data_IF_006101398231
#
_entry.id   IF_006101398231
#
_cell.length_a   1.000
_cell.length_b   1.000
_cell.length_c   1.000
_cell.angle_alpha   90.00
_cell.angle_beta   90.00
_cell.angle_gamma   90.00
#
_symmetry.space_group_name_H-M   'P 1'
#
loop_
_entity.id
_entity.type
_entity.pdbx_description
1 polymer ?
#
# COMPACT_ATOMS: atom_id res chain seq x y z
N UNK A 1 -6.38 -23.50 14.17
CA UNK A 1 -7.06 -22.67 14.84
C UNK A 1 -7.13 -21.24 14.79
N UNK A 2 -5.37 -20.40 14.76
CA UNK A 2 -5.15 -19.79 14.42
C UNK A 2 -5.74 -19.14 13.08
N UNK A 3 -5.69 -19.79 12.05
CA UNK A 3 -6.10 -19.62 10.19
C UNK A 3 -7.07 -19.39 10.00
N UNK A 4 -8.25 -19.64 10.94
CA UNK A 4 -9.58 -20.02 10.97
C UNK A 4 -10.18 -18.51 12.04
N UNK A 5 -9.62 -18.57 12.97
CA UNK A 5 -9.47 -16.72 13.54
C UNK A 5 -9.30 -15.51 12.63
N UNK A 6 -8.19 -15.69 12.05
CA UNK A 6 -7.64 -14.85 10.99
C UNK A 6 -8.04 -14.82 9.85
N UNK A 7 -9.12 -15.64 9.51
CA UNK A 7 -10.04 -15.38 7.89
C UNK A 7 -11.19 -14.48 8.66
N UNK A 8 -11.57 -14.85 9.86
CA UNK A 8 -12.85 -14.22 9.93
C UNK A 8 -12.59 -12.44 10.34
N UNK A 9 -11.43 -11.98 10.65
CA UNK A 9 -11.12 -10.75 11.21
C UNK A 9 -10.64 -9.94 9.91
N UNK A 10 -9.91 -10.76 8.57
CA UNK A 10 -8.88 -10.85 7.24
C UNK A 10 -9.83 -8.83 6.66
N UNK A 11 -11.11 -9.02 6.44
CA UNK A 11 -11.94 -7.36 6.12
C UNK A 11 -11.43 -6.71 6.59
N UNK A 12 -11.34 -6.93 8.42
CA UNK A 12 -11.48 -6.18 9.10
C UNK A 12 -10.04 -5.29 9.24
N UNK A 13 -8.82 -6.11 9.48
CA UNK A 13 -7.43 -5.78 9.21
C UNK A 13 -7.34 -5.16 7.91
N UNK A 14 -7.77 -5.52 6.99
CA UNK A 14 -7.04 -4.98 5.76
C UNK A 14 -7.94 -3.45 5.52
N UNK A 15 -9.57 -3.48 6.50
CA UNK A 15 -9.70 -2.27 6.68
C UNK A 15 -9.02 -0.81 7.18
N UNK A 16 -8.53 -1.06 8.52
CA UNK A 16 -7.53 -0.52 9.42
C UNK A 16 -6.79 -0.28 8.57
N UNK A 17 -5.82 -1.48 7.95
CA UNK A 17 -4.90 -1.12 7.07
C UNK A 17 -5.11 -0.02 5.92
N UNK A 18 -5.93 -0.15 5.59
CA UNK A 18 -5.98 0.77 4.35
C UNK A 18 -6.48 2.42 4.70
N UNK A 19 -7.40 2.15 6.11
CA UNK A 19 -7.25 3.88 6.79
C UNK A 19 -6.11 4.17 7.31
N UNK A 20 -5.53 3.55 7.80
CA UNK A 20 -4.19 3.95 8.71
C UNK A 20 -2.73 4.47 7.28
N UNK A 21 -2.85 3.61 6.59
CA UNK A 21 -1.88 3.97 5.31
C UNK A 21 -2.73 5.37 4.59
N UNK A 22 -3.52 5.50 4.05
CA UNK A 22 -4.65 6.55 3.43
C UNK A 22 -4.46 8.14 4.21
N UNK A 23 -5.20 7.58 5.69
CA UNK A 23 -4.63 8.99 6.99
C UNK A 23 -3.11 9.27 6.60
N UNK A 24 -1.88 8.12 6.81
CA UNK A 24 -0.61 8.48 6.90
C UNK A 24 -0.01 9.16 5.84
N UNK A 25 -0.30 8.77 4.58
CA UNK A 25 -0.26 9.51 3.33
C UNK A 25 -0.68 11.19 3.30
N UNK A 26 -2.22 10.90 4.01
CA UNK A 26 -2.53 12.34 3.79
C UNK A 26 -2.04 13.30 5.11
N UNK A 27 -1.50 12.74 5.97
CA UNK A 27 -0.87 13.62 6.90
C UNK A 27 0.84 14.16 6.75
N UNK A 28 1.30 13.06 5.68
CA UNK A 28 2.79 13.73 5.35
C UNK A 28 2.20 15.05 4.03
N UNK A 29 1.15 14.72 3.03
CA UNK A 29 1.20 15.54 2.52
C UNK A 29 0.25 16.99 2.36
N UNK A 30 -0.55 17.00 3.17
CA UNK A 30 -1.53 18.51 3.69
C UNK A 30 -0.72 19.07 4.93
N UNK A 31 -0.51 18.04 6.01
CA UNK A 31 0.01 18.97 7.22
C UNK A 31 1.76 19.13 7.56
N UNK A 32 2.60 17.92 6.87
CA UNK A 32 4.11 18.13 6.49
C UNK A 32 4.21 19.22 5.60
N UNK A 33 3.51 19.24 4.22
CA UNK A 33 3.38 19.63 3.19
C UNK A 33 5.07 18.99 2.03
N UNK A 34 4.66 17.70 2.32
CA UNK A 34 5.68 16.68 1.55
C UNK A 34 4.60 16.99 0.14
N UNK A 35 5.74 17.00 -0.80
CA UNK A 35 5.15 16.79 -2.60
C UNK A 35 5.00 15.56 -2.44
N UNK A 36 4.30 14.87 -2.73
CA UNK A 36 4.07 13.29 -3.74
C UNK A 36 4.57 13.29 -4.96
N UNK A 37 5.89 12.13 -5.51
CA UNK A 37 6.29 11.96 -6.46
C UNK A 37 5.24 11.42 -6.87
N UNK A 38 5.41 11.07 -8.45
CA UNK A 38 5.12 10.29 -9.53
C UNK A 38 4.17 9.15 -8.96
N UNK A 39 5.48 7.99 -8.28
CA UNK A 39 5.15 6.63 -7.85
C UNK A 39 4.18 6.77 -7.04
N UNK A 40 4.27 7.87 -5.71
CA UNK A 40 3.82 7.97 -4.67
C UNK A 40 1.94 8.10 -5.02
N UNK A 41 2.13 8.69 -6.10
CA UNK A 41 0.35 9.16 -6.89
C UNK A 41 -0.39 7.53 -7.54
N UNK A 42 0.37 7.17 -7.60
CA UNK A 42 0.41 5.38 -8.16
C UNK A 42 0.24 4.50 -7.13
N UNK A 43 0.19 4.81 -5.75
CA UNK A 43 0.23 4.07 -4.57
C UNK A 43 -1.00 4.42 -3.97
N UNK A 44 -1.20 5.98 -4.05
CA UNK A 44 -2.18 6.24 -3.76
C UNK A 44 -3.92 5.90 -4.52
N UNK A 45 -3.64 6.31 -5.67
CA UNK A 45 -4.71 5.18 -7.02
C UNK A 45 -5.53 4.14 -6.47
N UNK A 46 -3.97 3.37 -6.01
CA UNK A 46 -4.63 1.80 -5.81
C UNK A 46 -4.87 2.08 -4.05
N UNK A 47 -4.57 2.70 -3.44
CA UNK A 47 -4.90 2.34 -2.19
C UNK A 47 -6.39 3.22 -1.79
N UNK A 48 -6.68 4.51 -1.95
CA UNK A 48 -7.73 5.28 -1.69
C UNK A 48 -9.06 4.43 -2.06
N UNK A 49 -9.11 3.99 -3.17
CA UNK A 49 -10.15 2.95 -3.62
C UNK A 49 -10.83 1.92 -2.48
N UNK A 50 -9.40 1.39 -1.74
CA UNK A 50 -9.84 -0.11 -0.69
C UNK A 50 -10.84 0.61 0.24
N UNK A 51 -10.40 2.06 0.91
CA UNK A 51 -11.19 2.51 1.69
C UNK A 51 -12.60 2.93 1.69
N UNK A 52 -13.35 2.51 0.48
CA UNK A 52 -14.15 2.57 0.41
C UNK A 52 -15.05 1.29 -0.12
N UNK A 53 -14.41 0.43 -1.14
CA UNK A 53 -14.32 -0.73 -1.17
C UNK A 53 -14.43 -1.81 -0.25
N UNK A 54 -13.45 -1.75 0.66
CA UNK A 54 -13.50 -2.88 1.82
C UNK A 54 -15.15 -2.78 2.72
N UNK A 55 -15.15 -1.35 3.28
CA UNK A 55 -16.45 -1.13 4.37
C UNK A 55 -17.39 -1.77 3.31
N UNK A 56 -17.75 -1.61 2.17
CA UNK A 56 -19.28 -1.87 1.51
C UNK A 56 -18.70 -3.39 1.51
N UNK A 57 -17.67 -4.40 0.81
CA UNK A 57 -17.50 -5.64 1.28
C UNK A 57 -17.84 -6.32 2.73
N UNK A 58 -17.21 -5.36 3.55
CA UNK A 58 -17.76 -5.82 5.14
C UNK A 58 -19.24 -5.91 5.52
N UNK A 59 -19.92 -4.86 5.05
CA UNK A 59 -21.32 -4.68 4.93
C UNK A 59 -21.82 -5.87 4.61
N UNK A 60 -21.52 -6.12 3.23
CA UNK A 60 -22.29 -7.35 2.43
C UNK A 60 -21.66 -8.55 2.38
N UNK A 61 -21.16 -8.45 3.67
CA UNK A 61 -20.27 -9.57 3.62
C UNK A 61 -19.61 -10.60 3.03
N UNK A 62 -19.28 -9.60 1.83
CA UNK A 62 -19.03 -10.16 0.63
C UNK A 62 -17.42 -10.89 0.43
N UNK A 63 -17.10 -12.01 0.17
CA UNK A 63 -15.70 -12.75 0.23
C UNK A 63 -15.11 -12.35 -1.04
N UNK A 64 -15.87 -12.61 -2.03
CA UNK A 64 -15.41 -12.37 -3.61
C UNK A 64 -14.63 -11.14 -3.49
N UNK A 65 -14.93 -9.82 -3.01
CA UNK A 65 -13.76 -8.58 -2.85
C UNK A 65 -12.40 -9.01 -2.96
N UNK A 66 -11.63 -10.05 -2.45
CA UNK A 66 -10.48 -10.33 -2.25
C UNK A 66 -9.82 -10.59 -3.62
N UNK A 67 -10.93 -11.21 -4.57
CA UNK A 67 -10.60 -11.14 -5.94
C UNK A 67 -9.79 -9.74 -6.76
N UNK A 68 -10.33 -8.87 -6.74
CA UNK A 68 -10.36 -7.71 -7.17
C UNK A 68 -9.36 -6.76 -6.29
N UNK A 69 -9.34 -6.92 -4.55
CA UNK A 69 -8.28 -6.32 -4.10
C UNK A 69 -6.68 -6.73 -4.02
N UNK A 70 -6.79 -8.20 -4.09
CA UNK A 70 -5.65 -8.96 -4.13
C UNK A 70 -4.63 -8.51 -5.07
N UNK A 71 -5.37 -8.38 -6.47
CA UNK A 71 -4.02 -7.88 -7.47
C UNK A 71 -3.62 -6.13 -7.56
N UNK A 72 -4.81 -5.82 -7.28
CA UNK A 72 -4.73 -4.25 -6.86
C UNK A 72 -3.30 -3.98 -6.08
N UNK A 73 -3.74 -4.56 -4.69
CA UNK A 73 -2.96 -4.88 -3.52
C UNK A 73 -1.22 -5.38 -3.70
N UNK A 74 -1.50 -6.26 -4.51
CA UNK A 74 0.12 -6.54 -5.23
C UNK A 74 0.97 -5.51 -6.45
N UNK A 75 0.15 -4.77 -7.29
CA UNK A 75 0.56 -3.98 -8.08
C UNK A 75 0.80 -2.18 -6.81
N UNK A 76 0.71 -2.13 -5.84
CA UNK A 76 0.78 -1.01 -5.29
C UNK A 76 1.96 -1.88 -4.33
N UNK A 77 2.31 -3.14 -4.17
CA UNK A 77 3.42 -3.57 -3.29
C UNK A 77 4.27 -3.56 -3.89
N UNK A 78 4.54 -3.89 -5.48
CA UNK A 78 5.34 -3.58 -6.92
C UNK A 78 6.06 -2.60 -6.67
N UNK A 79 4.83 -1.41 -7.15
CA UNK A 79 5.67 -0.29 -7.36
C UNK A 79 6.04 0.22 -6.18
N UNK A 80 5.51 0.28 -4.80
CA UNK A 80 6.33 0.63 -3.70
C UNK A 80 7.44 0.18 -3.14
N UNK A 81 8.03 -0.96 -3.86
CA UNK A 81 8.90 -1.62 -3.74
C UNK A 81 10.17 -1.80 -4.85
N UNK A 82 9.75 -0.79 -6.14
CA UNK A 82 10.71 -0.36 -7.24
C UNK A 82 10.96 1.08 -6.40
N UNK A 83 10.26 1.88 -5.93
CA UNK A 83 10.48 3.20 -5.20
C UNK A 83 11.09 2.98 -3.81
N UNK A 84 11.62 2.13 -3.37
CA UNK A 84 12.24 1.80 -1.87
C UNK A 84 13.64 1.19 -2.90
N UNK A 85 13.65 0.49 -4.25
CA UNK A 85 15.33 0.34 -4.49
C UNK A 85 15.86 1.08 -5.33
N UNK A 86 14.72 2.49 -5.86
CA UNK A 86 15.36 3.43 -6.46
C UNK A 86 15.70 4.64 -5.24
N UNK A 87 15.01 4.53 -3.73
CA UNK A 87 15.83 5.24 -2.93
C UNK A 87 17.21 4.90 -1.83
N UNK A 88 17.46 3.29 -1.86
CA UNK A 88 18.29 2.72 -1.48
C UNK A 88 19.43 2.65 -1.97
N UNK A 89 19.38 2.51 -3.27
CA UNK A 89 20.68 2.06 -4.37
C UNK A 89 20.56 3.29 -5.34
N UNK A 90 21.88 2.98 -5.80
CA UNK A 90 21.98 4.22 -6.71
C UNK A 90 21.67 3.90 -7.95
N UNK A 91 20.78 3.28 -8.35
CA UNK A 91 19.96 3.27 -9.17
C UNK A 91 18.90 4.50 -9.99
N UNK A 92 18.69 5.51 -8.88
CA UNK A 92 18.02 6.88 -8.66
C UNK A 92 18.78 7.74 -9.65
N UNK A 93 20.39 7.29 -9.50
CA UNK A 93 20.88 8.35 -10.62
C UNK A 93 20.47 8.36 -12.05
N UNK A 94 20.56 7.33 -12.45
CA UNK A 94 20.36 6.58 -14.01
C UNK A 94 18.93 7.54 -14.31
N UNK A 95 19.14 8.28 -16.07
CA UNK A 95 18.21 8.93 -16.40
C UNK A 95 16.77 8.13 -16.88
N UNK A 96 16.59 7.50 -16.73
CA UNK A 96 15.54 6.22 -16.90
C UNK A 96 13.87 6.62 -15.74
N UNK A 97 14.57 7.46 -15.27
CA UNK A 97 13.50 7.58 -13.69
C UNK A 97 13.34 9.22 -13.60
N UNK A 98 13.73 10.26 -14.91
CA UNK A 98 13.28 11.38 -14.46
C UNK A 98 11.60 11.32 -14.61
N UNK A 99 11.41 11.60 -13.57
CA UNK A 99 10.10 11.83 -13.04
C UNK A 99 9.91 13.07 -13.64
N UNK A 100 9.12 13.59 -14.46
CA UNK A 100 9.02 15.04 -15.28
C UNK A 100 8.56 15.96 -14.55
N UNK A 101 7.97 15.87 -13.56
CA UNK A 101 7.15 16.49 -12.82
C UNK A 101 7.65 17.01 -11.20
N UNK A 102 8.63 17.69 -11.20
CA UNK A 102 8.76 19.05 -9.65
C UNK A 102 9.20 18.10 -8.73
N UNK A 103 9.44 16.85 -8.44
CA UNK A 103 10.56 16.10 -7.64
C UNK A 103 10.46 14.76 -8.14
N UNK A 104 12.13 14.69 -7.83
CA UNK A 104 12.30 13.42 -8.02
C UNK A 104 12.12 12.06 -7.38
N UNK A 105 11.50 10.84 -7.73
CA UNK A 105 11.04 9.51 -7.13
C UNK A 105 12.21 9.23 -6.45
N UNK A 106 13.95 9.33 -6.14
CA UNK A 106 15.06 9.09 -5.44
C UNK A 106 14.74 9.98 -4.13
N UNK A 107 14.33 10.75 -3.84
CA UNK A 107 14.31 11.79 -2.79
C UNK A 107 14.03 11.23 -1.69
N UNK A 108 15.00 11.15 -0.93
CA UNK A 108 14.57 10.74 0.50
C UNK A 108 13.76 12.02 1.48
N UNK A 109 12.76 12.37 1.54
CA UNK A 109 12.09 13.41 2.27
C UNK A 109 11.86 12.94 3.46
N UNK A 110 12.02 11.50 4.12
CA UNK A 110 11.78 11.33 5.68
C UNK A 110 12.66 9.61 5.85
N UNK A 111 13.63 9.70 6.33
CA UNK A 111 13.72 8.42 7.03
C UNK A 111 13.42 8.17 8.76
N UNK A 112 13.06 7.18 9.60
CA UNK A 112 12.67 6.98 10.58
C UNK A 112 14.04 5.86 10.62
N UNK A 113 14.82 5.85 12.01
CA UNK A 113 15.76 4.51 12.10
C UNK A 113 16.46 4.52 11.39
N UNK A 114 16.77 5.17 10.04
CA UNK A 114 17.53 4.74 8.67
C UNK A 114 17.19 4.02 7.56
N UNK A 115 16.15 3.46 7.78
CA UNK A 115 16.24 2.01 6.55
C UNK A 115 14.36 2.33 6.21
N UNK A 116 13.63 3.08 7.24
CA UNK A 116 12.32 3.63 7.30
C UNK A 116 11.78 4.63 6.75
N UNK A 117 11.83 4.24 5.47
CA UNK A 117 11.16 5.05 4.13
C UNK A 117 9.62 5.27 4.26
N UNK A 118 9.16 6.32 3.20
CA UNK A 118 7.19 6.54 2.88
C UNK A 118 7.06 5.56 2.23
N UNK A 119 8.07 5.20 1.29
CA UNK A 119 7.37 3.86 0.27
C UNK A 119 7.57 2.45 1.26
N UNK A 120 8.80 2.39 1.73
CA UNK A 120 8.75 1.35 2.68
C UNK A 120 7.52 0.88 3.63
N UNK A 121 7.04 1.79 4.43
CA UNK A 121 5.67 1.82 5.49
C UNK A 121 4.67 1.52 3.74
N UNK A 122 4.07 1.95 3.12
CA UNK A 122 3.21 1.62 1.79
C UNK A 122 3.51 0.40 1.38
N UNK A 123 4.78 -0.11 1.58
CA UNK A 123 5.29 -1.39 0.76
C UNK A 123 4.78 -2.23 1.81
N UNK A 124 5.02 -2.25 3.33
CA UNK A 124 3.91 -3.09 4.22
C UNK A 124 2.75 -3.18 4.54
N UNK A 125 2.08 -2.08 3.89
CA UNK A 125 0.74 -2.02 4.24
C UNK A 125 -0.14 -2.72 2.78
N UNK A 126 0.55 -2.54 2.10
CA UNK A 126 0.03 -3.57 0.16
C UNK A 126 0.34 -4.85 0.57
N UNK A 127 1.58 -5.23 1.67
CA UNK A 127 1.66 -6.89 1.76
C UNK A 127 0.74 -7.24 3.14
N UNK A 128 0.62 -6.49 4.03
CA UNK A 128 -0.71 -6.91 5.02
C UNK A 128 -1.90 -7.13 4.46
N UNK A 129 -2.03 -5.91 3.48
CA UNK A 129 -3.65 -6.19 2.56
C UNK A 129 -3.28 -7.67 1.80
N UNK A 130 -2.41 -7.80 0.96
CA UNK A 130 -2.09 -8.60 0.05
C UNK A 130 -2.77 -10.36 0.68
N UNK A 131 -1.90 -10.33 1.93
CA UNK A 131 -1.91 -11.46 2.70
C UNK A 131 -3.25 -11.93 3.17
N UNK A 132 -3.65 -10.76 3.99
CA UNK A 132 -5.49 -10.86 4.35
C UNK A 132 -6.05 -11.84 3.49
N UNK A 133 -6.07 -10.64 2.17
CA UNK A 133 -6.55 -11.48 1.20
C UNK A 133 -6.78 -12.51 0.52
N UNK A 134 -5.24 -13.02 0.40
CA UNK A 134 -4.48 -14.84 -0.05
C UNK A 134 -5.61 -15.47 0.96
N UNK A 135 -5.27 -15.53 2.30
CA UNK A 135 -5.62 -15.99 3.60
C UNK A 135 -7.50 -16.48 3.46
N UNK A 136 -8.20 -14.68 3.34
CA UNK A 136 -9.30 -15.09 2.71
C UNK A 136 -9.92 -15.80 1.37
N UNK A 137 -9.28 -15.99 0.28
CA UNK A 137 -9.66 -16.62 -0.89
C UNK A 137 -9.51 -17.85 -0.09
N UNK A 138 -7.77 -18.79 0.20
CA UNK A 138 -7.99 -20.02 0.54
C UNK A 138 -8.41 -20.24 1.80
N UNK A 139 -9.36 -19.86 2.79
CA UNK A 139 -10.44 -20.12 3.66
C UNK A 139 -11.66 -20.45 2.76
N UNK A 140 -11.54 -19.99 1.92
CA UNK A 140 -13.21 -20.10 1.33
C UNK A 140 -13.31 -21.43 -0.23
N UNK A 141 -11.90 -21.51 -0.25
CA UNK A 141 -11.58 -22.87 -0.97
C UNK A 141 -11.81 -24.29 0.12
N UNK A 142 -11.49 -24.18 1.39
CA UNK A 142 -11.43 -25.26 2.18
C UNK A 142 -13.22 -25.41 2.63
#
# INVERSE_FOLDING_TARGET
>A
MLVKNLTKYALHIALIQAWMATLGSLFYSQIIGLVPCQLCWYQRILMYPLVIILPIALIRKDKNVAYYVLPMSILGALIAFYQYLLQMTPLGSVELTKCVITTPCSKIDAIYFGFITIPFMSLVSFLVVSLTMYLLIKSKKQ
#
